data_IF_201206787258
#
_entry.id   IF_201206787258
#
_cell.length_a   1.000
_cell.length_b   1.000
_cell.length_c   1.000
_cell.angle_alpha   90.00
_cell.angle_beta   90.00
_cell.angle_gamma   90.00
#
_symmetry.space_group_name_H-M   'P 1'
#
loop_
_entity.id
_entity.type
_entity.pdbx_description
1 polymer ?
#
# COMPACT_ATOMS: atom_id res chain seq x y z
N UNK A 1 -19.94 10.52 -5.07
CA UNK A 1 -18.84 11.37 -4.95
C UNK A 1 -17.95 11.32 -6.05
N UNK A 2 -17.82 12.24 -6.46
CA UNK A 2 -16.66 12.44 -7.89
C UNK A 2 -15.38 13.32 -7.57
N UNK A 3 -14.21 13.11 -7.95
CA UNK A 3 -12.70 13.52 -7.85
C UNK A 3 -12.39 13.82 -9.44
N UNK A 4 -12.14 15.02 -9.12
CA UNK A 4 -10.63 15.05 -10.99
C UNK A 4 -9.75 15.22 -10.19
N UNK A 5 -9.00 14.94 -11.35
CA UNK A 5 -7.20 15.05 -11.46
C UNK A 5 -7.41 16.82 -11.56
N UNK A 6 -5.76 16.69 -11.37
CA UNK A 6 -5.13 18.25 -11.41
C UNK A 6 -5.26 18.85 -12.74
N UNK A 7 -5.58 18.03 -13.81
CA UNK A 7 -6.00 18.03 -15.12
C UNK A 7 -7.47 18.31 -15.80
N UNK A 8 -8.09 18.02 -14.77
CA UNK A 8 -9.93 18.10 -14.84
C UNK A 8 -10.33 16.92 -15.46
N UNK A 9 -9.60 15.85 -15.59
CA UNK A 9 -10.14 14.86 -15.59
C UNK A 9 -10.91 14.21 -14.43
N UNK A 10 -12.01 13.73 -14.93
CA UNK A 10 -12.17 12.48 -13.78
C UNK A 10 -11.13 11.13 -13.49
N UNK A 11 -11.28 11.38 -12.08
CA UNK A 11 -10.45 10.19 -11.41
C UNK A 11 -10.88 8.74 -11.39
N UNK A 12 -10.74 7.69 -12.69
CA UNK A 12 -11.55 6.78 -12.58
C UNK A 12 -11.00 5.87 -11.61
N UNK A 13 -9.29 6.17 -10.86
CA UNK A 13 -9.29 5.52 -9.80
C UNK A 13 -9.26 5.77 -8.59
N UNK A 14 -10.26 6.60 -8.33
CA UNK A 14 -11.01 7.11 -6.96
C UNK A 14 -12.65 6.21 -6.96
N UNK A 15 -12.53 5.01 -6.32
CA UNK A 15 -13.64 4.26 -5.96
C UNK A 15 -13.96 4.64 -4.15
N UNK A 16 -14.77 4.90 -4.04
CA UNK A 16 -15.69 5.00 -2.19
C UNK A 16 -17.31 4.61 -2.61
N UNK A 17 -17.55 3.67 -1.97
CA UNK A 17 -18.86 2.94 -2.14
C UNK A 17 -19.50 3.14 -1.35
N UNK A 18 -20.67 3.91 -1.01
CA UNK A 18 -21.36 4.29 0.29
C UNK A 18 -22.66 3.30 -0.01
N UNK A 19 -22.90 2.51 0.76
CA UNK A 19 -24.61 1.91 0.95
C UNK A 19 -25.45 2.60 1.47
N UNK A 20 -25.71 3.99 1.70
CA UNK A 20 -26.40 5.22 1.83
C UNK A 20 -25.85 6.59 1.70
N UNK A 21 -26.90 7.53 1.88
CA UNK A 21 -26.86 8.79 1.52
C UNK A 21 -25.80 9.67 2.35
N UNK A 22 -25.16 10.29 1.06
CA UNK A 22 -24.02 11.09 1.77
C UNK A 22 -24.37 12.72 1.88
N UNK A 23 -24.55 13.12 2.89
CA UNK A 23 -24.95 14.02 3.27
C UNK A 23 -24.16 15.61 3.42
N UNK A 24 -22.59 15.43 4.14
CA UNK A 24 -21.45 16.14 4.59
C UNK A 24 -20.28 15.55 4.29
N UNK A 25 -19.22 16.70 3.43
CA UNK A 25 -17.90 16.05 3.30
C UNK A 25 -16.88 17.70 3.84
N UNK A 26 -16.21 16.96 5.04
CA UNK A 26 -14.95 18.06 5.46
C UNK A 26 -13.35 17.26 5.27
N UNK A 27 -12.97 18.30 4.35
CA UNK A 27 -11.37 18.05 4.61
C UNK A 27 -10.37 18.49 5.90
N UNK A 28 -9.62 17.61 6.67
CA UNK A 28 -8.79 17.92 7.33
C UNK A 28 -7.27 18.63 7.06
N UNK A 29 -6.60 19.24 7.90
CA UNK A 29 -5.47 19.51 7.69
C UNK A 29 -4.66 18.69 7.25
N UNK A 30 -4.70 17.28 7.65
CA UNK A 30 -3.95 15.56 7.04
C UNK A 30 -3.97 15.30 6.38
N UNK A 31 -4.64 16.23 4.90
CA UNK A 31 -5.14 15.25 3.70
C UNK A 31 -6.15 14.32 3.75
N UNK A 32 -6.84 14.31 5.06
CA UNK A 32 -8.40 13.41 5.13
C UNK A 32 -9.39 13.76 4.41
N UNK A 33 -9.83 13.11 4.14
CA UNK A 33 -11.50 13.15 3.79
C UNK A 33 -12.41 12.86 5.11
N UNK A 34 -13.30 14.12 5.64
CA UNK A 34 -14.30 12.88 6.91
C UNK A 34 -15.49 13.28 6.07
N UNK A 35 -16.21 12.00 6.34
CA UNK A 35 -17.79 11.96 4.85
C UNK A 35 -18.87 11.42 6.56
N UNK A 36 -19.96 12.36 5.93
CA UNK A 36 -21.24 12.31 7.07
C UNK A 36 -22.49 11.59 6.14
N UNK A 37 -23.16 11.35 6.91
CA UNK A 37 -24.45 10.73 6.14
C UNK A 37 -25.13 9.80 6.61
N UNK A 38 -26.16 8.95 6.20
CA UNK A 38 -26.86 7.74 6.30
C UNK A 38 -26.37 6.52 6.33
N UNK A 39 -25.60 6.49 5.37
CA UNK A 39 -24.90 4.66 5.24
C UNK A 39 -24.08 3.71 6.96
N UNK A 40 -24.39 2.79 6.33
CA UNK A 40 -23.76 1.99 7.51
C UNK A 40 -22.78 1.13 6.91
N UNK A 41 -22.18 1.68 6.02
CA UNK A 41 -20.71 0.73 4.87
C UNK A 41 -20.28 1.65 4.71
N UNK A 42 -18.50 1.92 4.52
CA UNK A 42 -17.89 2.36 3.31
C UNK A 42 -17.24 1.59 2.35
N UNK A 43 -17.45 1.47 1.21
CA UNK A 43 -16.11 0.57 0.27
C UNK A 43 -16.82 -0.80 0.76
N UNK A 44 -17.74 -1.16 1.39
CA UNK A 44 -18.06 -2.70 2.29
C UNK A 44 -17.72 -3.03 3.69
N UNK A 45 -17.12 -1.80 4.38
CA UNK A 45 -16.61 -1.94 5.53
C UNK A 45 -17.00 -1.35 6.36
N UNK A 46 -18.14 -2.20 7.64
CA UNK A 46 -19.21 -1.16 7.91
C UNK A 46 -18.51 -0.41 8.85
N UNK A 47 -19.05 0.93 8.74
CA UNK A 47 -18.66 2.22 9.19
C UNK A 47 -20.19 3.23 9.82
N UNK A 48 -20.62 3.66 10.59
CA UNK A 48 -22.23 4.13 10.86
C UNK A 48 -21.72 5.35 10.58
N UNK A 49 -22.60 5.80 9.83
CA UNK A 49 -22.73 7.84 9.94
C UNK A 49 -21.87 8.51 9.31
N UNK A 50 -20.56 8.19 10.24
CA UNK A 50 -19.60 9.30 9.70
C UNK A 50 -18.18 8.30 9.78
N UNK A 51 -17.54 8.68 8.59
CA UNK A 51 -16.15 8.00 8.65
C UNK A 51 -15.34 9.10 8.08
N UNK A 52 -13.51 8.23 8.23
CA UNK A 52 -12.90 9.06 7.75
C UNK A 52 -12.64 8.09 6.44
N UNK A 53 -12.05 8.67 5.65
CA UNK A 53 -11.57 8.48 4.05
C UNK A 53 -9.83 9.03 4.28
N UNK A 54 -9.02 8.06 4.05
CA UNK A 54 -7.43 8.10 4.20
C UNK A 54 -7.12 7.62 2.83
N UNK A 55 -6.18 7.79 2.11
CA UNK A 55 -5.55 7.75 0.88
C UNK A 55 -6.52 8.44 -0.59
N UNK A 56 -6.72 9.81 -0.10
CA UNK A 56 -8.19 9.97 -1.00
C UNK A 56 -7.50 10.43 -2.40
N UNK A 57 -6.09 10.46 -2.51
CA UNK A 57 -5.45 10.36 -3.78
C UNK A 57 -4.53 9.34 -4.63
N UNK A 58 -4.72 8.73 -5.44
CA UNK A 58 -4.10 7.35 -6.49
C UNK A 58 -3.36 8.04 -7.27
N UNK A 59 -2.33 7.34 -8.05
CA UNK A 59 -1.14 7.40 -9.13
C UNK A 59 -1.33 6.01 -9.17
N UNK A 60 -1.59 5.51 -10.68
CA UNK A 60 -1.34 4.39 -11.28
C UNK A 60 -0.22 4.31 -12.13
N UNK A 61 0.94 3.71 -11.68
CA UNK A 61 1.90 3.05 -12.70
C UNK A 61 1.80 1.99 -13.72
N UNK A 62 2.02 2.77 -14.95
CA UNK A 62 1.24 1.68 -16.07
C UNK A 62 2.85 1.01 -16.78
N UNK A 63 4.27 1.05 -15.76
CA UNK A 63 5.46 0.42 -16.69
C UNK A 63 6.24 1.40 -17.15
N UNK A 64 5.99 2.77 -17.50
CA UNK A 64 6.68 4.06 -18.24
C UNK A 64 6.21 5.09 -17.28
N UNK A 65 5.53 5.66 -16.70
CA UNK A 65 5.20 6.88 -16.37
C UNK A 65 3.69 7.01 -14.78
N UNK A 66 4.05 7.51 -14.08
CA UNK A 66 2.82 8.09 -12.76
C UNK A 66 1.96 9.03 -13.59
N UNK A 67 0.52 8.02 -13.68
CA UNK A 67 -0.85 8.75 -14.09
C UNK A 67 -1.21 10.08 -13.17
N UNK A 68 -0.67 10.18 -12.47
CA UNK A 68 -1.58 11.42 -11.41
C UNK A 68 0.10 11.95 -10.57
N UNK A 69 0.94 12.33 -11.55
CA UNK A 69 2.23 12.67 -10.68
C UNK A 69 2.54 11.41 -9.60
N UNK A 70 3.90 12.32 -9.04
CA UNK A 70 5.22 11.31 -8.16
C UNK A 70 4.47 10.49 -7.09
N UNK A 71 4.96 9.60 -6.91
CA UNK A 71 4.32 9.06 -5.90
C UNK A 71 4.96 9.77 -4.16
N UNK A 72 3.78 9.87 -3.36
CA UNK A 72 3.51 10.87 -2.26
C UNK A 72 2.27 9.96 -1.23
N UNK A 73 3.47 10.47 0.03
CA UNK A 73 2.51 9.20 1.56
C UNK A 73 1.32 9.77 1.48
N UNK A 74 0.60 10.71 0.74
CA UNK A 74 -0.76 11.05 0.75
C UNK A 74 -1.66 9.57 -0.03
N UNK A 75 -1.17 8.87 -1.51
CA UNK A 75 -1.24 8.33 -3.00
C UNK A 75 -1.36 7.08 -2.05
N UNK A 76 -2.51 6.54 -2.95
CA UNK A 76 -2.99 4.80 -3.19
C UNK A 76 -1.65 5.08 -4.61
N UNK A 77 -0.86 3.79 -4.47
CA UNK A 77 -0.62 3.64 -5.21
C UNK A 77 -1.03 2.46 -6.43
N UNK A 78 -0.92 2.13 -7.71
CA UNK A 78 -1.43 1.00 -8.31
C UNK A 78 -0.73 0.70 -9.38
N UNK A 79 -0.32 -0.74 -9.08
CA UNK A 79 0.80 -1.09 -10.32
C UNK A 79 0.19 -2.06 -10.94
N UNK A 80 0.35 -1.56 -12.31
CA UNK A 80 -0.25 -2.19 -13.71
C UNK A 80 1.38 -2.42 -14.57
N UNK A 81 2.66 -1.69 -13.80
CA UNK A 81 3.63 -2.38 -14.68
C UNK A 81 4.36 -2.81 -13.76
N UNK A 82 5.53 -3.50 -14.54
CA UNK A 82 6.67 -3.72 -13.53
C UNK A 82 7.49 -2.53 -12.83
N UNK A 83 7.51 -2.29 -11.59
CA UNK A 83 8.50 -1.19 -11.19
C UNK A 83 9.71 -1.44 -10.99
N UNK A 84 10.60 -1.64 -11.66
CA UNK A 84 12.03 -1.80 -11.47
C UNK A 84 12.94 -1.19 -10.99
N UNK A 85 12.39 0.35 -10.32
CA UNK A 85 13.43 1.18 -10.01
C UNK A 85 13.78 0.91 -8.52
N UNK A 86 15.15 0.96 -8.02
CA UNK A 86 15.66 0.05 -7.09
C UNK A 86 15.37 0.97 -5.49
N UNK A 87 14.55 2.22 -5.85
CA UNK A 87 13.97 3.17 -4.71
C UNK A 87 13.00 2.67 -4.14
N UNK A 88 12.53 2.78 -3.18
CA UNK A 88 10.91 2.58 -2.16
C UNK A 88 10.29 3.90 -2.87
N UNK A 89 8.93 4.08 -2.92
CA UNK A 89 8.06 5.14 -3.55
C UNK A 89 7.13 5.28 -2.29
N UNK A 90 7.26 6.46 -1.74
CA UNK A 90 6.47 7.11 -0.85
C UNK A 90 5.02 6.63 -0.94
N UNK A 91 4.25 6.06 -0.50
CA UNK A 91 2.58 5.60 -0.55
C UNK A 91 1.74 5.80 0.42
N UNK A 92 0.24 5.87 0.93
CA UNK A 92 -0.68 6.19 1.19
C UNK A 92 -0.93 4.27 1.55
N UNK A 93 -1.12 4.17 0.29
CA UNK A 93 -1.69 2.54 0.32
C UNK A 93 -0.77 1.72 -1.07
N UNK A 94 -0.30 0.49 -1.19
CA UNK A 94 -0.28 -0.31 -2.46
C UNK A 94 -1.13 -1.15 -2.58
N UNK A 95 -1.68 -1.00 -4.54
CA UNK A 95 -1.89 -1.85 -5.01
C UNK A 95 -1.04 -2.59 -5.95
N UNK A 96 -0.83 -4.11 -6.04
CA UNK A 96 0.37 -4.46 -7.15
C UNK A 96 -0.69 -5.28 -7.69
N UNK A 97 -0.75 -5.71 -9.58
CA UNK A 97 -1.76 -6.24 -9.72
C UNK A 97 -0.93 -7.72 -10.29
N UNK A 98 -1.87 -9.02 -10.84
CA UNK A 98 -1.46 -9.87 -11.12
C UNK A 98 -0.23 -10.15 -11.67
N UNK A 99 1.01 -10.63 -11.46
CA UNK A 99 2.29 -11.14 -12.00
C UNK A 99 2.69 -9.70 -12.47
N UNK A 100 2.79 -8.42 -11.56
CA UNK A 100 3.77 -7.59 -11.06
C UNK A 100 3.99 -7.66 -9.98
N UNK A 101 5.10 -6.74 -10.39
CA UNK A 101 6.02 -6.23 -8.86
C UNK A 101 6.34 -5.05 -8.57
N UNK A 102 6.55 -4.39 -7.14
CA UNK A 102 6.72 -3.52 -6.68
C UNK A 102 7.40 -2.94 -5.52
N UNK A 103 7.51 -1.71 -5.19
CA UNK A 103 8.49 -1.52 -3.82
C UNK A 103 7.53 -0.23 -3.03
N UNK A 104 6.92 -0.56 -2.11
CA UNK A 104 6.23 0.57 -1.57
C UNK A 104 6.61 0.62 0.08
N UNK A 105 6.55 1.67 0.22
CA UNK A 105 7.23 2.24 1.27
C UNK A 105 6.25 3.44 2.09
N UNK A 106 6.17 3.74 3.14
CA UNK A 106 5.71 5.24 3.95
C UNK A 106 6.99 6.27 4.34
N UNK A 107 7.85 6.04 4.58
CA UNK A 107 8.64 6.46 4.08
C UNK A 107 9.55 6.41 3.62
N UNK A 108 10.61 7.36 3.05
CA UNK A 108 12.06 7.08 2.04
C UNK A 108 13.08 6.18 2.72
N UNK A 109 13.16 6.24 3.78
CA UNK A 109 14.60 5.53 4.54
C UNK A 109 13.93 4.29 6.16
N UNK A 110 12.85 4.18 6.03
CA UNK A 110 12.49 3.42 7.11
C UNK A 110 11.87 1.91 6.52
N UNK A 111 11.53 1.57 5.38
CA UNK A 111 11.16 0.76 4.80
C UNK A 111 9.84 0.29 5.04
N UNK A 112 8.82 1.04 6.14
CA UNK A 112 7.34 0.80 6.66
C UNK A 112 6.18 0.73 5.58
N UNK A 113 6.19 -0.19 4.81
CA UNK A 113 5.09 -0.52 4.26
C UNK A 113 3.62 -0.40 4.88
N UNK A 114 2.87 0.56 4.30
CA UNK A 114 1.32 0.92 5.10
C UNK A 114 0.37 -0.12 3.98
N UNK A 115 -0.49 -1.04 4.60
CA UNK A 115 -1.76 -1.09 3.79
C UNK A 115 -1.09 -1.51 2.44
N UNK A 116 -0.69 -2.93 2.07
CA UNK A 116 -1.25 -3.46 0.97
C UNK A 116 -2.11 -4.62 0.51
N UNK A 117 -2.67 -4.36 -0.74
CA UNK A 117 -3.40 -5.24 -1.32
C UNK A 117 -3.28 -5.53 -2.98
N UNK A 118 -3.73 -6.58 -3.30
CA UNK A 118 -3.44 -7.50 -4.67
C UNK A 118 -2.80 -8.87 -4.99
N UNK A 119 -2.56 -9.11 -5.94
CA UNK A 119 -2.22 -10.53 -6.53
C UNK A 119 -0.99 -10.39 -6.60
N UNK A 120 -0.29 -9.27 -6.64
CA UNK A 120 0.97 -9.27 -7.26
C UNK A 120 2.25 -9.68 -6.73
N UNK A 121 3.43 -9.27 -7.00
CA UNK A 121 4.73 -9.81 -5.61
C UNK A 121 4.69 -8.08 -5.00
N UNK A 122 5.30 -7.93 -4.02
CA UNK A 122 5.57 -6.50 -3.22
C UNK A 122 6.81 -7.21 -2.80
N UNK A 123 7.97 -6.48 -3.22
CA UNK A 123 9.45 -6.44 -2.74
C UNK A 123 9.44 -5.60 -1.82
N UNK A 124 10.11 -6.51 -0.31
CA UNK A 124 10.70 -5.67 0.60
C UNK A 124 12.34 -5.66 0.77
N UNK A 125 13.05 -4.83 0.91
CA UNK A 125 14.21 -4.60 0.74
C UNK A 125 14.83 -4.89 1.77
N UNK A 126 16.21 -4.84 2.10
CA UNK A 126 17.11 -5.03 3.60
C UNK A 126 16.73 -3.94 4.29
N UNK A 127 16.30 -4.09 5.71
CA UNK A 127 15.65 -2.92 6.81
C UNK A 127 14.40 -2.83 6.33
N UNK A 128 13.82 -3.56 5.62
CA UNK A 128 12.61 -2.99 5.27
C UNK A 128 11.56 -3.90 6.20
N UNK A 129 10.07 -3.01 6.42
CA UNK A 129 9.65 -4.13 7.28
C UNK A 129 7.49 -3.43 6.85
N UNK A 130 6.85 -4.49 6.69
CA UNK A 130 5.46 -4.14 6.62
C UNK A 130 4.75 -3.93 8.30
N UNK A 131 4.52 -2.49 7.89
CA UNK A 131 3.46 -2.53 9.18
C UNK A 131 1.86 -2.59 8.67
N UNK A 132 0.97 -2.72 8.88
CA UNK A 132 -0.28 -2.84 9.00
C UNK A 132 -1.14 -2.07 10.26
N UNK A 133 -1.68 -1.31 10.06
CA UNK A 133 -2.34 -0.53 11.83
C UNK A 133 -3.44 -0.84 11.69
N UNK A 134 -4.07 -1.11 10.35
CA UNK A 134 -5.63 -1.32 10.51
C UNK A 134 -5.91 -2.82 10.03
N UNK A 135 -6.83 -3.02 10.67
CA UNK A 135 -7.22 -4.63 11.18
C UNK A 135 -8.38 -5.32 9.63
N UNK A 136 -8.48 -4.68 8.94
CA UNK A 136 -9.90 -4.71 8.17
C UNK A 136 -8.99 -4.36 6.58
N UNK A 137 -7.39 -4.78 6.36
CA UNK A 137 -7.12 -5.12 5.61
C UNK A 137 -6.01 -6.39 5.26
N UNK A 138 -6.94 -7.28 4.15
CA UNK A 138 -6.17 -8.54 4.10
C UNK A 138 -5.02 -8.53 3.10
N UNK A 139 -3.92 -8.46 3.31
CA UNK A 139 -3.17 -8.58 2.57
C UNK A 139 -3.09 -10.31 1.53
N UNK A 140 -3.66 -9.79 0.48
CA UNK A 140 -3.86 -10.64 -0.99
C UNK A 140 -2.16 -10.58 -1.97
N UNK A 141 -1.94 -11.84 -2.11
CA UNK A 141 -0.47 -11.56 -3.11
C UNK A 141 0.76 -12.35 -2.22
N UNK A 142 1.79 -11.96 -2.64
CA UNK A 142 3.51 -12.71 -2.40
C UNK A 142 3.66 -11.65 -1.87
N UNK A 143 4.81 -11.40 -0.78
CA UNK A 143 5.89 -10.47 -0.50
C UNK A 143 7.15 -11.64 -0.50
N UNK A 144 7.73 -10.69 -1.01
CA UNK A 144 9.69 -10.93 -1.59
C UNK A 144 10.21 -10.35 -0.50
N UNK A 145 10.51 -10.92 0.46
CA UNK A 145 11.37 -10.53 1.56
C UNK A 145 13.06 -10.55 1.52
N UNK A 146 14.08 -9.43 0.59
CA UNK A 146 15.40 -9.73 0.63
C UNK A 146 15.67 -9.64 1.98
N UNK A 147 17.19 -10.26 2.55
CA UNK A 147 17.81 -9.81 3.94
C UNK A 147 19.27 -9.94 3.29
N UNK A 148 20.15 -8.82 4.04
CA UNK A 148 21.94 -9.10 4.10
C UNK A 148 22.03 -9.47 5.28
N UNK A 149 22.03 -10.87 5.42
CA UNK A 149 22.77 -11.15 6.53
C UNK A 149 24.26 -11.49 6.67
N UNK A 150 24.92 -11.51 7.82
CA UNK A 150 26.27 -12.49 8.04
C UNK A 150 26.22 -13.80 7.49
N UNK A 151 27.33 -14.38 6.80
CA UNK A 151 26.80 -15.68 6.92
C UNK A 151 26.54 -16.81 7.61
N UNK A 152 25.49 -17.43 7.45
CA UNK A 152 25.34 -18.60 8.72
C UNK A 152 26.55 -19.37 8.48
N UNK A 153 27.07 -19.52 9.72
CA UNK A 153 27.94 -20.62 9.81
C UNK A 153 27.65 -21.72 10.15
N UNK A 154 27.48 -22.88 9.08
CA UNK A 154 27.13 -24.27 9.61
C UNK A 154 27.96 -25.48 10.39
N UNK A 155 27.79 -24.93 12.04
CA UNK A 155 28.80 -25.62 12.72
C UNK A 155 28.19 -26.87 12.66
N UNK A 156 29.35 -27.82 11.28
CA UNK A 156 28.84 -29.25 12.15
C UNK A 156 29.95 -29.40 12.77
N UNK A 157 29.50 -30.01 14.05
CA UNK A 157 29.89 -30.42 15.36
C UNK A 157 30.20 -31.88 14.69
N UNK A 158 31.44 -32.03 14.14
CA UNK A 158 31.57 -33.01 14.23
C UNK A 158 32.18 -33.64 16.12
N UNK A 159 31.32 -34.39 16.38
CA UNK A 159 31.58 -35.12 17.57
C UNK A 159 32.66 -36.67 17.23
N UNK A 160 33.65 -36.11 17.06
CA UNK A 160 35.25 -37.14 17.07
C UNK A 160 34.82 -38.56 18.24
N UNK A 161 34.52 -39.57 18.89
CA UNK A 161 34.15 -41.07 19.22
C UNK A 161 36.11 -40.60 19.28
N UNK A 162 36.50 -40.72 20.68
CA UNK A 162 37.67 -41.14 21.44
C UNK A 162 37.41 -42.35 21.23
N UNK A 163 38.19 -43.17 20.60
CA UNK A 163 38.41 -44.81 20.58
C UNK A 163 39.66 -44.87 22.12
N UNK A 164 39.25 -45.24 23.23
CA UNK A 164 40.16 -45.71 24.20
C UNK A 164 40.38 -46.81 23.54
#
# INVERSE_FOLDING_TARGET
>A
MLRLLSSGVYDTAFSVNLNGTLFSTCFTPNNKVIIGGSFNSVSGITKHRVAELNCVQSSVWNGIAWSNGLPSVERTLIFNGNYSSLASVNSCSCSISLGKYGYCSRRKYSGIVFDYSGLGTLILENNAALYQSEDQVSNTGIIQLKRKTTPILKQIIRIGLLRF
#
